data_IF_782082578524
#
_entry.id   IF_782082578524
#
_cell.length_a   1.000
_cell.length_b   1.000
_cell.length_c   1.000
_cell.angle_alpha   90.00
_cell.angle_beta   90.00
_cell.angle_gamma   90.00
#
_symmetry.space_group_name_H-M   'P 1'
#
loop_
_entity.id
_entity.type
_entity.pdbx_description
1 polymer ?
#
# COMPACT_ATOMS: atom_id res chain seq x y z
N UNK A 1 -63.55 -29.47 -39.40
CA UNK A 1 -62.31 -29.84 -39.52
C UNK A 1 -61.31 -28.88 -39.80
N UNK A 2 -61.28 -27.77 -40.71
CA UNK A 2 -60.27 -27.31 -41.07
C UNK A 2 -59.95 -26.15 -40.05
N UNK A 3 -60.87 -25.21 -39.13
CA UNK A 3 -60.93 -24.45 -37.84
C UNK A 3 -60.13 -24.71 -36.82
N UNK A 4 -60.35 -25.83 -36.11
CA UNK A 4 -59.35 -26.37 -35.42
C UNK A 4 -58.12 -26.51 -35.34
N UNK A 5 -57.50 -26.95 -36.45
CA UNK A 5 -56.17 -27.12 -37.07
C UNK A 5 -55.69 -26.09 -36.99
N UNK A 6 -56.51 -24.43 -37.61
CA UNK A 6 -55.69 -23.29 -37.38
C UNK A 6 -55.52 -23.02 -36.13
N UNK A 7 -56.22 -23.33 -35.41
CA UNK A 7 -55.97 -22.68 -33.96
C UNK A 7 -54.80 -23.66 -33.26
N UNK A 8 -55.01 -24.88 -33.72
CA UNK A 8 -53.72 -25.44 -33.07
C UNK A 8 -52.36 -25.13 -33.48
N UNK A 9 -52.36 -25.09 -35.20
CA UNK A 9 -51.14 -24.25 -35.52
C UNK A 9 -50.54 -22.73 -34.83
N UNK A 10 -52.01 -22.31 -34.40
CA UNK A 10 -51.13 -20.88 -34.44
C UNK A 10 -50.92 -20.63 -32.39
N UNK A 11 -51.47 -21.80 -31.84
CA UNK A 11 -50.66 -21.91 -30.41
C UNK A 11 -49.35 -22.71 -30.32
N UNK A 12 -49.47 -23.59 -31.38
CA UNK A 12 -47.77 -24.13 -31.55
C UNK A 12 -46.66 -22.84 -31.84
N UNK A 13 -47.34 -22.27 -32.99
CA UNK A 13 -46.63 -20.62 -33.21
C UNK A 13 -46.34 -19.74 -32.34
N UNK A 14 -47.02 -19.48 -31.51
CA UNK A 14 -47.32 -18.98 -30.31
C UNK A 14 -46.41 -19.22 -29.07
N UNK A 15 -45.97 -20.43 -28.37
CA UNK A 15 -45.30 -21.49 -28.18
C UNK A 15 -43.94 -21.43 -28.66
N UNK A 16 -43.62 -21.75 -29.89
CA UNK A 16 -42.59 -21.64 -30.37
C UNK A 16 -41.64 -20.25 -30.48
N UNK A 17 -42.76 -18.91 -30.68
CA UNK A 17 -42.36 -17.41 -30.58
C UNK A 17 -41.62 -17.23 -28.84
N UNK A 18 -42.53 -17.68 -28.01
CA UNK A 18 -42.04 -17.36 -26.90
C UNK A 18 -40.92 -18.01 -25.92
N UNK A 19 -40.82 -19.62 -26.82
CA UNK A 19 -39.30 -20.55 -26.54
C UNK A 19 -37.92 -19.43 -27.25
N UNK A 20 -38.72 -19.13 -28.44
CA UNK A 20 -37.84 -17.97 -28.98
C UNK A 20 -37.17 -16.88 -28.59
N UNK A 21 -38.34 -15.75 -27.90
CA UNK A 21 -37.91 -14.66 -26.74
C UNK A 21 -37.25 -15.04 -25.89
N UNK A 22 -37.46 -16.46 -25.16
CA UNK A 22 -36.98 -17.10 -23.98
C UNK A 22 -35.64 -17.21 -24.28
N UNK A 23 -35.29 -17.88 -25.46
CA UNK A 23 -33.52 -18.13 -25.57
C UNK A 23 -32.86 -16.81 -26.02
N UNK A 24 -33.68 -16.11 -26.71
CA UNK A 24 -33.19 -14.41 -27.14
C UNK A 24 -32.79 -14.16 -25.89
N UNK A 25 -33.57 -13.53 -24.84
CA UNK A 25 -33.64 -13.20 -23.53
C UNK A 25 -32.59 -13.58 -22.46
N UNK A 26 -32.07 -15.18 -22.87
CA UNK A 26 -31.14 -15.79 -21.95
C UNK A 26 -29.77 -15.64 -22.84
N UNK A 27 -29.91 -15.54 -24.49
CA UNK A 27 -28.81 -14.73 -25.14
C UNK A 27 -28.67 -13.78 -25.21
N UNK A 28 -28.82 -12.56 -23.95
CA UNK A 28 -28.38 -11.50 -23.97
C UNK A 28 -26.93 -11.59 -23.23
N UNK A 29 -26.30 -11.43 -24.47
CA UNK A 29 -24.59 -11.57 -23.90
C UNK A 29 -24.49 -10.71 -23.12
N UNK A 30 -24.51 -10.44 -21.93
CA UNK A 30 -23.45 -9.36 -21.36
C UNK A 30 -22.28 -9.25 -21.82
N UNK A 31 -22.11 -8.20 -22.55
CA UNK A 31 -20.77 -7.49 -23.31
C UNK A 31 -20.31 -7.46 -22.22
N UNK A 32 -19.43 -8.64 -21.21
CA UNK A 32 -18.88 -8.64 -20.51
C UNK A 32 -17.13 -7.96 -21.45
N UNK A 33 -16.98 -6.68 -21.38
CA UNK A 33 -15.95 -5.75 -21.84
C UNK A 33 -14.73 -6.81 -21.34
N UNK A 34 -14.36 -7.75 -22.30
CA UNK A 34 -13.40 -8.86 -22.07
C UNK A 34 -11.98 -7.85 -21.86
N UNK A 35 -11.75 -7.50 -20.79
CA UNK A 35 -10.65 -6.72 -20.61
C UNK A 35 -9.51 -7.51 -20.51
N UNK A 36 -9.44 -8.16 -21.53
CA UNK A 36 -7.81 -8.45 -21.71
C UNK A 36 -6.61 -7.99 -20.77
N UNK A 37 -5.69 -8.15 -20.34
CA UNK A 37 -4.71 -7.48 -19.59
C UNK A 37 -3.85 -6.88 -19.98
N UNK A 38 -3.66 -5.46 -19.82
CA UNK A 38 -2.53 -4.56 -20.52
C UNK A 38 -0.81 -4.33 -19.37
N UNK A 39 -0.31 -4.25 -20.60
CA UNK A 39 1.12 -4.22 -19.91
C UNK A 39 1.80 -2.65 -20.41
N UNK A 40 3.21 -2.77 -19.00
CA UNK A 40 3.91 -1.23 -19.11
C UNK A 40 5.44 -1.70 -18.82
N UNK A 41 6.37 -1.19 -19.40
CA UNK A 41 7.70 -1.90 -18.66
C UNK A 41 7.23 -3.47 -18.06
N UNK A 42 8.01 -3.53 -17.20
CA UNK A 42 8.47 -4.74 -16.45
C UNK A 42 6.74 -5.14 -15.84
N UNK A 43 5.96 -4.06 -15.84
CA UNK A 43 4.36 -4.97 -15.47
C UNK A 43 3.61 -5.03 -16.60
N UNK A 44 3.38 -6.65 -16.19
CA UNK A 44 2.83 -7.44 -18.00
C UNK A 44 1.41 -7.73 -17.32
N UNK A 45 1.01 -7.73 -16.34
CA UNK A 45 -0.52 -7.92 -15.92
C UNK A 45 -1.24 -6.92 -15.46
N UNK A 46 -1.87 -5.90 -15.69
CA UNK A 46 -2.63 -4.56 -15.66
C UNK A 46 -4.02 -4.79 -16.08
N UNK A 47 -4.71 -5.61 -14.95
CA UNK A 47 -5.82 -5.85 -14.87
C UNK A 47 -7.21 -5.23 -13.82
N UNK A 48 -7.96 -4.94 -13.95
CA UNK A 48 -8.91 -4.53 -13.02
C UNK A 48 -8.83 -4.50 -11.52
N UNK A 49 -8.71 -3.97 -10.80
CA UNK A 49 -9.13 -2.78 -10.48
C UNK A 49 -8.02 -1.66 -11.36
N UNK A 50 -7.30 -1.92 -11.60
CA UNK A 50 -5.85 -1.37 -12.29
C UNK A 50 -6.27 -0.82 -13.57
N UNK A 51 -6.29 0.20 -14.29
CA UNK A 51 -6.10 0.47 -15.91
C UNK A 51 -4.99 1.00 -16.37
N UNK A 52 -4.70 0.97 -17.88
CA UNK A 52 -3.88 2.60 -18.61
C UNK A 52 -4.85 3.42 -18.94
N UNK A 53 -4.26 4.60 -18.71
CA UNK A 53 -5.00 5.82 -19.41
C UNK A 53 -5.90 5.63 -20.95
N UNK A 54 -5.36 4.20 -21.79
CA UNK A 54 -5.17 3.94 -22.73
C UNK A 54 -5.98 2.59 -22.98
N UNK A 55 -6.55 2.13 -21.86
CA UNK A 55 -7.61 1.16 -21.58
C UNK A 55 -9.06 1.68 -21.46
N UNK A 56 -10.03 1.03 -22.02
CA UNK A 56 -11.31 1.18 -22.16
C UNK A 56 -11.70 1.61 -20.41
N UNK A 57 -12.53 2.79 -20.35
CA UNK A 57 -12.96 3.08 -18.72
C UNK A 57 -13.85 1.59 -18.06
N UNK A 58 -14.25 1.27 -18.84
CA UNK A 58 -14.93 -0.11 -18.40
C UNK A 58 -13.82 -1.28 -17.53
N UNK A 59 -12.89 -1.47 -18.20
CA UNK A 59 -11.44 -2.41 -17.52
C UNK A 59 -11.12 -2.18 -16.58
N UNK A 60 -11.05 -0.81 -15.58
CA UNK A 60 -10.90 -0.82 -14.31
C UNK A 60 -11.60 0.80 -14.09
N UNK A 61 -11.31 1.20 -12.22
CA UNK A 61 -11.35 1.99 -11.69
C UNK A 61 -10.78 2.98 -11.90
N UNK A 62 -10.97 4.36 -12.00
CA UNK A 62 -10.66 5.88 -12.34
C UNK A 62 -9.36 6.01 -11.31
N UNK A 63 -9.90 5.38 -9.71
CA UNK A 63 -8.91 5.91 -8.46
C UNK A 63 -7.69 5.13 -8.85
N UNK A 64 -7.64 3.95 -9.71
CA UNK A 64 -6.76 2.57 -9.72
C UNK A 64 -5.96 3.19 -10.90
N UNK A 65 -6.14 4.28 -11.67
CA UNK A 65 -5.58 4.61 -12.73
C UNK A 65 -3.96 4.38 -13.24
N UNK A 66 -3.51 4.04 -13.73
CA UNK A 66 -1.56 4.14 -14.00
C UNK A 66 -1.66 4.07 -15.04
N UNK A 67 -0.81 5.16 -14.89
CA UNK A 67 0.44 5.66 -16.36
C UNK A 67 1.32 4.79 -16.47
N UNK A 68 1.51 4.92 -18.01
CA UNK A 68 2.53 4.70 -18.45
C UNK A 68 3.64 5.63 -19.29
N UNK A 69 4.93 5.95 -18.55
CA UNK A 69 5.81 6.85 -18.86
C UNK A 69 7.32 6.30 -19.08
N UNK A 70 7.66 6.79 -20.54
CA UNK A 70 9.26 5.92 -20.41
C UNK A 70 9.26 4.42 -20.67
N UNK A 71 7.80 3.85 -20.82
CA UNK A 71 8.01 2.60 -21.10
C UNK A 71 8.02 2.70 -19.33
N UNK A 72 7.92 3.23 -18.11
CA UNK A 72 7.93 2.64 -16.90
C UNK A 72 6.49 2.98 -16.62
N UNK A 73 5.25 2.13 -15.51
CA UNK A 73 4.35 1.83 -15.11
C UNK A 73 4.02 2.90 -13.46
N UNK A 74 3.92 4.07 -14.08
CA UNK A 74 3.94 5.10 -12.49
C UNK A 74 2.54 5.15 -11.52
N UNK A 75 2.34 5.23 -10.56
CA UNK A 75 1.59 6.28 -9.86
C UNK A 75 1.56 7.62 -9.34
N UNK A 76 0.76 8.31 -9.13
CA UNK A 76 1.15 9.87 -8.83
C UNK A 76 0.09 9.78 -7.06
N UNK A 77 0.59 9.78 -6.46
CA UNK A 77 -0.25 9.40 -4.98
C UNK A 77 0.09 10.74 -3.89
N UNK A 78 -0.76 11.58 -3.35
CA UNK A 78 -0.53 12.89 -2.66
C UNK A 78 0.36 14.30 -3.83
N UNK A 79 0.23 13.83 -4.97
CA UNK A 79 1.10 14.76 -6.05
C UNK A 79 2.38 14.19 -6.22
N UNK A 80 2.76 13.10 -5.03
CA UNK A 80 3.76 12.38 -5.47
C UNK A 80 3.89 11.41 -6.58
N UNK A 81 5.24 11.41 -7.40
CA UNK A 81 5.28 10.26 -8.34
C UNK A 81 5.85 8.97 -7.58
N UNK A 82 4.87 7.65 -7.75
CA UNK A 82 6.10 6.50 -7.40
C UNK A 82 5.77 5.68 -8.83
N UNK A 83 7.04 4.57 -8.80
CA UNK A 83 7.24 3.65 -9.74
C UNK A 83 6.62 2.32 -9.00
N UNK A 84 5.88 1.77 -9.61
CA UNK A 84 4.97 0.37 -9.69
C UNK A 84 6.22 -0.44 -10.23
N UNK A 85 6.33 -1.54 -8.86
CA UNK A 85 7.20 -2.43 -8.95
C UNK A 85 7.09 -3.44 -8.99
N UNK A 86 5.56 -3.98 -8.25
CA UNK A 86 4.87 -4.60 -8.70
C UNK A 86 3.37 -4.60 -8.30
N UNK A 87 2.53 -5.94 -8.97
CA UNK A 87 1.02 -5.77 -8.65
C UNK A 87 0.42 -7.35 -8.62
N UNK A 88 0.13 -7.50 -7.16
CA UNK A 88 -0.08 -8.74 -6.64
C UNK A 88 -1.69 -8.60 -6.58
N UNK A 89 -2.16 -9.66 -7.29
CA UNK A 89 -3.48 -10.31 -7.40
C UNK A 89 -4.12 -11.72 -5.92
N UNK A 90 -4.94 -12.00 -6.47
CA UNK A 90 -5.37 -13.27 -5.12
C UNK A 90 -3.80 -13.79 -5.05
N UNK A 91 -3.73 -14.00 -4.30
CA UNK A 91 -4.43 -13.60 -2.33
C UNK A 91 -4.29 -12.40 -1.59
N UNK A 92 -2.79 -11.79 -2.28
CA UNK A 92 -2.34 -10.71 -1.28
C UNK A 92 -3.29 -8.77 -1.76
N UNK A 93 -3.45 -8.98 -2.66
CA UNK A 93 -4.25 -7.78 -3.24
C UNK A 93 -3.16 -6.63 -2.66
N UNK A 94 -1.98 -6.63 -3.14
CA UNK A 94 -1.10 -5.47 -3.22
C UNK A 94 -0.98 -4.73 -4.32
N UNK A 95 -0.38 -3.51 -3.72
CA UNK A 95 1.12 -2.66 -5.15
C UNK A 95 1.67 -2.34 -4.41
N UNK A 96 3.02 -2.99 -4.63
CA UNK A 96 4.46 -2.03 -4.49
C UNK A 96 4.90 -1.32 -5.10
N UNK A 97 5.35 -0.14 -4.53
CA UNK A 97 5.83 1.27 -4.95
C UNK A 97 7.07 1.21 -3.95
N UNK A 98 7.83 2.35 -4.85
CA UNK A 98 8.94 3.19 -4.79
C UNK A 98 9.07 4.68 -5.19
N UNK A 99 9.27 5.07 -4.37
CA UNK A 99 9.42 6.96 -4.91
C UNK A 99 10.17 6.85 -6.12
N UNK A 100 9.66 7.96 -7.27
CA UNK A 100 10.71 8.02 -8.37
C UNK A 100 11.75 8.47 -8.03
N UNK A 101 11.86 9.63 -7.29
CA UNK A 101 13.58 10.03 -6.66
C UNK A 101 14.77 9.17 -6.24
N UNK A 102 14.08 8.33 -5.67
CA UNK A 102 14.95 7.34 -4.67
C UNK A 102 15.62 6.81 -5.29
N UNK A 103 17.35 6.61 -5.32
CA UNK A 103 18.25 6.09 -5.89
C UNK A 103 18.93 4.76 -5.39
N UNK A 104 19.09 3.32 -5.54
CA UNK A 104 19.31 2.66 -4.46
C UNK A 104 20.73 3.15 -4.34
N UNK A 105 21.80 3.01 -4.79
CA UNK A 105 23.10 3.11 -4.99
C UNK A 105 23.87 4.58 -4.41
N UNK A 106 22.93 5.77 -4.10
CA UNK A 106 22.99 6.72 -3.09
C UNK A 106 22.87 6.31 -1.79
N UNK A 107 23.41 6.37 -0.69
CA UNK A 107 23.56 6.00 0.40
C UNK A 107 22.65 7.65 0.90
N UNK A 108 22.81 8.77 0.67
CA UNK A 108 22.12 9.70 -0.01
C UNK A 108 21.06 10.08 0.31
N UNK A 109 20.21 8.89 -0.58
CA UNK A 109 19.01 8.49 -1.04
C UNK A 109 17.76 8.53 0.15
N UNK A 110 17.01 9.03 0.84
CA UNK A 110 16.36 8.76 1.70
C UNK A 110 14.62 9.27 0.59
N UNK A 111 13.74 8.48 1.15
CA UNK A 111 11.89 8.82 1.00
C UNK A 111 12.15 10.09 1.33
N UNK A 112 11.67 11.33 0.38
CA UNK A 112 11.29 12.70 0.76
C UNK A 112 9.97 12.60 1.48
N UNK A 113 9.36 11.69 1.23
CA UNK A 113 7.57 11.52 1.68
C UNK A 113 7.14 9.85 2.74
N UNK A 114 6.91 10.34 3.80
CA UNK A 114 6.04 9.00 4.64
C UNK A 114 5.46 8.08 3.86
N UNK A 115 5.64 7.25 3.82
CA UNK A 115 4.67 6.06 3.76
C UNK A 115 3.51 5.89 4.41
N UNK A 116 3.73 6.36 5.19
CA UNK A 116 2.09 6.25 6.53
C UNK A 116 1.32 7.47 6.38
N UNK A 117 1.82 8.65 5.66
CA UNK A 117 0.81 9.79 5.32
C UNK A 117 -0.40 9.45 4.39
N UNK A 118 -0.39 8.24 3.74
CA UNK A 118 -1.62 8.00 2.98
C UNK A 118 -3.01 7.88 3.48
N UNK A 119 -3.55 8.59 4.10
CA UNK A 119 -5.15 8.98 4.25
C UNK A 119 -5.65 8.06 3.50
N UNK A 120 -6.80 7.59 4.02
CA UNK A 120 -7.77 6.39 3.60
C UNK A 120 -9.02 7.60 3.07
N UNK A 121 -9.05 8.69 3.51
CA UNK A 121 -9.80 9.63 2.68
C UNK A 121 -9.69 10.26 1.44
N UNK A 122 -8.40 10.03 0.89
CA UNK A 122 -8.29 10.57 -0.47
C UNK A 122 -7.55 9.55 -1.37
N UNK A 123 -6.96 8.42 -1.01
CA UNK A 123 -7.03 7.57 -1.76
C UNK A 123 -7.78 5.94 -1.86
N UNK A 124 -8.11 5.08 -2.54
CA UNK A 124 -8.71 4.18 -2.85
C UNK A 124 -7.87 2.96 -1.81
N UNK A 125 -6.95 3.01 -1.31
CA UNK A 125 -5.61 1.80 -1.10
C UNK A 125 -5.64 2.03 0.73
N UNK A 126 -5.50 0.91 0.84
CA UNK A 126 -5.25 0.60 2.35
C UNK A 126 -4.01 0.07 2.86
N UNK A 127 -3.11 0.28 4.25
CA UNK A 127 -2.01 -0.30 4.47
C UNK A 127 -2.25 -1.75 4.53
N UNK A 128 -1.04 -2.18 3.37
CA UNK A 128 -0.94 -3.94 3.14
C UNK A 128 -0.68 -4.22 4.96
N UNK A 129 0.02 -4.87 5.34
CA UNK A 129 0.58 -5.70 6.98
C UNK A 129 2.23 -5.56 6.43
N UNK A 130 2.41 -4.13 7.16
CA UNK A 130 3.72 -4.17 7.07
C UNK A 130 4.81 -4.01 8.71
N UNK A 131 5.92 -4.96 8.43
CA UNK A 131 6.65 -6.03 9.14
C UNK A 131 7.82 -4.96 9.58
N UNK A 132 7.91 -4.28 9.01
CA UNK A 132 9.19 -2.85 9.54
C UNK A 132 8.69 -1.56 9.28
N UNK A 133 9.26 -0.92 10.31
CA UNK A 133 9.19 0.55 10.06
C UNK A 133 10.63 1.07 10.22
N UNK A 134 10.88 2.08 9.35
CA UNK A 134 11.76 2.84 9.83
C UNK A 134 11.67 4.20 9.77
N UNK A 135 12.29 4.81 10.62
CA UNK A 135 11.91 5.95 11.44
C UNK A 135 13.51 6.66 11.22
N UNK A 136 13.59 7.74 10.66
CA UNK A 136 14.33 8.75 10.28
C UNK A 136 14.45 9.78 11.36
N UNK A 137 15.90 10.04 12.36
CA UNK A 137 15.92 10.61 13.18
C UNK A 137 16.68 11.67 12.92
N UNK A 138 16.84 12.96 13.08
CA UNK A 138 17.56 13.76 13.44
C UNK A 138 17.77 13.73 15.14
N UNK A 139 19.29 14.21 15.72
CA UNK A 139 19.64 14.64 16.94
C UNK A 139 20.76 15.95 16.99
N UNK A 140 20.65 16.83 17.82
CA UNK A 140 21.50 17.86 17.75
C UNK A 140 22.62 17.44 18.65
N UNK A 141 22.63 16.28 19.08
CA UNK A 141 23.78 15.81 19.86
C UNK A 141 24.04 13.79 19.65
N UNK A 142 24.82 13.61 20.05
CA UNK A 142 25.34 12.35 19.47
C UNK A 142 24.20 11.24 20.73
N UNK A 143 23.81 10.61 20.57
CA UNK A 143 22.94 9.78 21.65
C UNK A 143 24.14 8.33 22.53
N UNK A 144 24.34 8.80 23.42
CA UNK A 144 25.28 7.74 24.11
C UNK A 144 24.67 6.56 23.92
N UNK A 145 25.40 5.75 22.93
CA UNK A 145 24.99 4.21 23.30
C UNK A 145 23.79 3.80 22.45
N UNK A 146 23.62 4.44 21.71
CA UNK A 146 22.03 4.10 21.10
C UNK A 146 21.83 2.25 21.11
N UNK A 147 20.61 2.40 21.15
CA UNK A 147 19.72 1.26 21.15
C UNK A 147 19.87 0.46 19.74
N UNK A 148 20.06 -1.33 20.13
CA UNK A 148 20.60 -2.33 18.95
C UNK A 148 19.92 -1.70 17.80
N UNK A 149 18.53 -1.35 17.93
CA UNK A 149 17.52 -0.99 17.16
C UNK A 149 17.75 0.36 16.40
N UNK A 150 19.23 1.13 16.58
CA UNK A 150 19.59 2.06 16.24
C UNK A 150 20.38 1.96 15.29
N UNK A 151 20.67 2.63 13.46
CA UNK A 151 21.41 2.58 12.65
C UNK A 151 21.95 3.80 12.18
N UNK A 152 23.45 3.83 12.56
CA UNK A 152 23.95 5.33 12.56
C UNK A 152 24.14 5.43 11.00
N UNK A 153 23.71 6.80 10.62
CA UNK A 153 23.81 7.14 8.50
C UNK A 153 25.24 7.93 8.38
N UNK A 154 26.02 8.29 9.69
CA UNK A 154 26.98 9.02 9.73
C UNK A 154 27.97 8.54 8.71
N UNK A 155 28.15 7.36 8.27
CA UNK A 155 29.33 6.52 7.50
C UNK A 155 29.14 7.03 5.93
N UNK A 156 27.71 7.80 6.01
CA UNK A 156 27.45 8.10 4.59
C UNK A 156 27.33 9.42 4.17
N UNK A 157 27.62 10.82 5.20
CA UNK A 157 27.98 11.59 5.11
C UNK A 157 29.44 12.03 4.71
N UNK A 158 30.26 11.19 4.66
CA UNK A 158 31.62 11.06 4.56
C UNK A 158 31.53 11.02 2.92
N UNK A 159 30.69 10.23 1.93
CA UNK A 159 30.61 10.14 0.66
C UNK A 159 29.66 11.38 -0.01
N UNK A 160 29.91 11.86 -1.06
CA UNK A 160 29.31 12.89 -1.52
C UNK A 160 28.42 14.15 -1.33
N UNK A 161 29.21 15.37 -1.75
CA UNK A 161 28.38 16.80 -0.87
C UNK A 161 27.05 17.38 -2.07
N UNK A 162 26.81 16.23 -2.60
CA UNK A 162 25.70 16.47 -3.98
C UNK A 162 24.53 16.23 -4.06
N UNK A 163 24.06 15.78 -3.09
CA UNK A 163 22.54 14.97 -2.88
C UNK A 163 20.85 15.85 -2.25
N UNK A 164 20.69 16.94 -2.88
CA UNK A 164 19.65 18.00 -2.35
C UNK A 164 19.14 17.40 -0.95
N UNK A 165 18.22 15.93 -1.06
CA UNK A 165 17.99 15.23 0.21
C UNK A 165 18.53 15.28 1.55
N UNK A 166 19.38 15.52 1.98
CA UNK A 166 20.36 15.83 2.95
C UNK A 166 20.23 17.02 3.30
N UNK A 167 20.00 17.63 3.04
CA UNK A 167 20.14 19.35 3.64
C UNK A 167 19.52 19.94 4.70
N UNK A 168 18.77 19.02 5.18
CA UNK A 168 18.35 19.39 6.53
C UNK A 168 18.79 18.91 7.69
N UNK A 169 19.48 17.87 7.55
CA UNK A 169 19.94 17.43 8.73
C UNK A 169 21.59 17.69 9.71
N UNK A 170 21.27 18.83 9.86
CA UNK A 170 22.68 19.59 10.74
C UNK A 170 22.34 18.35 11.95
N UNK A 171 23.56 18.14 12.61
CA UNK A 171 23.94 16.87 13.87
C UNK A 171 24.28 15.53 13.54
N UNK A 172 23.38 14.70 14.26
CA UNK A 172 23.09 13.22 14.36
C UNK A 172 22.30 12.31 13.93
N UNK A 173 22.99 11.39 13.19
CA UNK A 173 21.60 10.92 12.33
C UNK A 173 21.44 9.61 12.33
N UNK A 174 19.97 9.11 12.71
CA UNK A 174 19.94 7.73 13.08
C UNK A 174 18.60 7.37 12.33
N UNK A 175 18.98 5.88 11.79
CA UNK A 175 17.34 5.04 11.78
C UNK A 175 17.51 4.19 12.59
N UNK A 176 16.46 4.50 13.18
CA UNK A 176 15.25 3.62 14.29
C UNK A 176 14.71 2.18 13.60
N UNK A 177 14.63 1.05 13.07
CA UNK A 177 13.84 0.40 12.82
C UNK A 177 12.73 -0.52 14.04
N UNK A 178 11.84 -0.39 13.69
CA UNK A 178 10.89 -0.66 14.58
C UNK A 178 9.91 -2.63 13.98
N UNK A 179 9.33 -3.17 14.62
CA UNK A 179 9.12 -4.39 14.69
C UNK A 179 8.67 -5.23 15.14
N UNK A 180 7.76 -6.12 15.15
CA UNK A 180 6.88 -7.27 15.94
C UNK A 180 7.19 -8.26 15.88
N UNK A 181 7.00 -8.58 17.11
CA UNK A 181 7.70 -10.20 17.18
C UNK A 181 6.75 -10.92 18.29
N UNK A 182 6.58 -11.81 17.83
CA UNK A 182 5.56 -13.08 18.51
C UNK A 182 6.08 -13.46 20.30
N UNK A 183 6.17 -13.62 21.25
CA UNK A 183 6.62 -13.61 22.33
C UNK A 183 5.85 -14.75 23.14
N UNK A 184 6.06 -15.57 24.15
CA UNK A 184 5.70 -16.33 24.88
C UNK A 184 5.29 -15.86 26.10
N UNK A 185 4.15 -15.84 26.37
CA UNK A 185 3.99 -14.94 28.18
C UNK A 185 3.54 -16.35 28.68
N UNK A 186 3.49 -17.32 29.26
CA UNK A 186 2.91 -18.26 29.91
C UNK A 186 2.49 -19.31 28.26
N UNK A 187 1.26 -19.06 28.86
CA UNK A 187 0.55 -20.49 27.72
C UNK A 187 -0.05 -20.01 26.36
N UNK A 188 0.41 -18.41 26.29
CA UNK A 188 0.17 -17.74 25.45
C UNK A 188 0.98 -17.04 24.26
N UNK A 189 0.66 -16.77 23.54
CA UNK A 189 1.53 -15.71 22.38
C UNK A 189 0.85 -14.47 22.22
N UNK A 190 2.03 -13.51 22.91
CA UNK A 190 1.23 -12.10 23.12
C UNK A 190 2.79 -11.28 21.41
N UNK A 191 1.60 -10.20 20.99
CA UNK A 191 2.60 -9.75 19.48
C UNK A 191 3.28 -8.56 20.69
N UNK A 192 4.05 -8.44 20.85
CA UNK A 192 5.02 -7.49 21.20
C UNK A 192 5.82 -6.30 20.02
N UNK A 193 6.07 -4.89 20.62
CA UNK A 193 6.93 -3.78 19.29
C UNK A 193 7.98 -3.86 19.57
N UNK A 194 8.85 -4.09 18.92
CA UNK A 194 10.52 -3.25 19.13
C UNK A 194 10.70 -2.50 18.81
N UNK A 195 11.29 -1.28 19.24
CA UNK A 195 11.48 0.29 18.83
C UNK A 195 10.42 1.00 18.71
N UNK A 196 9.79 1.27 19.90
CA UNK A 196 8.39 2.19 20.33
C UNK A 196 8.84 3.63 20.00
N UNK A 197 8.09 4.29 19.66
CA UNK A 197 8.40 5.85 19.00
C UNK A 197 8.82 6.57 20.94
N UNK A 198 8.49 6.35 21.45
CA UNK A 198 8.74 6.68 22.93
C UNK A 198 10.19 6.05 23.66
N UNK A 199 11.27 4.93 22.62
CA UNK A 199 12.34 5.52 22.60
C UNK A 199 13.77 6.20 21.96
N UNK A 200 12.44 7.14 21.15
CA UNK A 200 13.00 8.18 20.62
C UNK A 200 13.88 9.27 21.74
N UNK A 201 15.14 9.60 21.36
CA UNK A 201 15.88 10.24 22.55
C UNK A 201 15.23 11.84 22.33
N UNK A 202 15.25 12.24 24.04
CA UNK A 202 14.88 13.42 24.36
C UNK A 202 15.49 14.70 23.07
N UNK A 203 14.79 16.03 22.47
CA UNK A 203 15.57 16.28 21.91
C UNK A 203 15.55 16.12 20.49
N UNK A 204 15.76 14.85 20.05
CA UNK A 204 15.64 14.45 18.73
C UNK A 204 14.26 14.48 17.78
N UNK A 205 14.68 14.45 16.31
CA UNK A 205 13.51 15.07 15.51
C UNK A 205 12.82 13.88 15.25
N UNK A 206 11.88 13.07 14.57
CA UNK A 206 11.67 12.63 13.58
C UNK A 206 11.05 12.98 11.97
N UNK A 207 11.98 12.77 10.89
CA UNK A 207 11.95 13.87 9.61
C UNK A 207 11.03 12.70 9.12
N UNK A 208 11.25 11.27 9.12
CA UNK A 208 10.33 10.62 8.15
C UNK A 208 10.09 9.68 8.84
N UNK A 209 9.06 8.80 8.39
CA UNK A 209 8.43 7.43 8.76
C UNK A 209 8.32 6.34 7.78
N UNK A 210 8.66 5.68 7.06
CA UNK A 210 8.82 4.47 6.25
C UNK A 210 8.28 3.39 6.49
N UNK A 211 6.57 2.86 6.53
CA UNK A 211 6.77 1.34 6.46
C UNK A 211 7.08 0.91 5.07
N UNK A 212 7.46 -0.62 5.03
CA UNK A 212 8.03 -1.78 4.65
C UNK A 212 7.49 -3.11 5.12
N UNK A 213 7.06 -4.14 3.94
CA UNK A 213 7.21 -5.84 3.79
C UNK A 213 8.95 -6.03 4.05
N UNK A 214 8.75 -6.95 5.49
CA UNK A 214 10.03 -7.73 5.57
C UNK A 214 9.95 -8.52 4.51
N UNK A 215 11.82 -8.13 4.04
CA UNK A 215 12.05 -8.99 2.85
C UNK A 215 12.93 -9.88 3.99
N UNK A 216 12.01 -11.71 3.75
CA UNK A 216 12.22 -12.34 4.38
C UNK A 216 13.69 -13.64 4.00
N UNK A 217 15.01 -12.93 4.58
CA UNK A 217 15.99 -14.25 5.43
C UNK A 217 16.38 -14.17 6.17
N UNK A 218 15.90 -12.93 7.23
CA UNK A 218 16.58 -13.06 8.49
C UNK A 218 15.45 -13.29 9.56
N UNK A 219 15.59 -14.48 10.16
CA UNK A 219 13.97 -14.43 11.16
C UNK A 219 14.85 -14.16 12.40
N UNK A 220 15.30 -13.44 12.48
CA UNK A 220 15.91 -12.60 13.82
C UNK A 220 16.45 -10.90 13.15
N UNK A 221 15.67 -10.03 13.19
CA UNK A 221 16.45 -9.06 13.15
C UNK A 221 16.80 -8.10 14.34
N UNK A 222 17.76 -9.09 14.53
CA UNK A 222 19.14 -8.50 15.51
C UNK A 222 20.33 -7.52 14.77
N UNK A 223 20.24 -6.22 14.74
CA UNK A 223 21.17 -5.30 14.09
C UNK A 223 21.18 -5.38 12.79
N UNK A 224 20.06 -4.92 12.39
CA UNK A 224 20.02 -3.94 10.43
C UNK A 224 21.40 -2.65 10.41
N UNK A 225 22.15 -3.33 8.88
CA UNK A 225 22.56 -2.27 8.42
C UNK A 225 22.17 -1.01 7.69
N UNK A 226 23.18 -0.38 7.23
CA UNK A 226 22.57 0.56 6.59
C UNK A 226 21.97 0.18 4.86
N UNK A 227 22.69 -0.79 4.38
CA UNK A 227 22.94 -1.68 3.53
C UNK A 227 21.46 -1.98 3.34
N UNK A 228 21.20 -2.95 4.48
CA UNK A 228 19.71 -3.25 4.53
C UNK A 228 18.75 -2.07 4.53
N UNK A 229 18.93 -1.42 5.03
CA UNK A 229 18.21 -0.10 5.14
C UNK A 229 17.59 0.02 4.04
N UNK A 230 19.07 0.52 2.91
CA UNK A 230 18.92 0.80 1.36
C UNK A 230 17.74 -0.19 1.16
N UNK A 231 18.27 -1.14 0.58
CA UNK A 231 17.47 -2.96 0.28
C UNK A 231 16.46 -2.95 0.79
N UNK A 232 15.69 -2.35 1.95
CA UNK A 232 14.24 -2.27 1.92
C UNK A 232 13.53 -0.71 1.09
N UNK A 233 13.86 0.23 1.55
CA UNK A 233 13.64 1.41 0.80
C UNK A 233 13.71 0.95 -1.12
N UNK A 234 14.96 -0.04 -1.52
CA UNK A 234 14.86 -0.04 -2.89
C UNK A 234 14.15 -1.03 -3.20
N UNK A 235 13.05 -1.83 -2.18
CA UNK A 235 11.94 -3.06 -2.36
C UNK A 235 10.95 -2.05 -3.20
N UNK A 236 10.79 -0.94 -1.79
CA UNK A 236 9.16 -0.70 -1.85
C UNK A 236 8.55 -0.77 -0.49
N UNK A 237 7.56 0.06 -0.34
CA UNK A 237 5.82 0.08 0.26
C UNK A 237 5.07 -0.65 0.01
N UNK A 238 4.28 -1.66 0.21
CA UNK A 238 2.73 -1.89 -0.38
C UNK A 238 2.10 -1.76 0.29
N UNK A 239 0.73 -0.86 -0.50
CA UNK A 239 -0.42 -1.06 -0.03
C UNK A 239 -1.32 -1.77 -0.82
N UNK A 240 -2.51 -1.84 0.28
CA UNK A 240 -3.27 -3.23 0.29
C UNK A 240 -4.31 -2.44 -0.70
N UNK A 241 -4.94 -2.93 -2.41
CA UNK A 241 -6.08 -2.71 -3.07
C UNK A 241 -7.62 -3.52 -2.73
N UNK A 242 -7.17 -4.52 -1.58
CA UNK A 242 -8.54 -5.58 -1.55
C UNK A 242 -9.61 -4.88 -1.07
N UNK A 243 -9.90 -3.46 -0.82
CA UNK A 243 -11.16 -3.28 -1.02
C UNK A 243 -11.93 -3.32 -2.43
N UNK A 244 -11.23 -2.98 -3.23
CA UNK A 244 -11.91 -3.08 -4.85
C UNK A 244 -11.99 -4.43 -5.25
N UNK A 245 -11.42 -5.45 -4.68
CA UNK A 245 -11.77 -7.04 -4.80
C UNK A 245 -12.96 -7.11 -4.41
N UNK A 246 -12.82 -7.00 -3.10
CA UNK A 246 -14.12 -6.86 -2.86
C UNK A 246 -15.51 -6.17 -3.12
N UNK A 247 -15.47 -4.86 -3.61
CA UNK A 247 -16.33 -4.30 -4.24
C UNK A 247 -16.78 -4.73 -5.72
N UNK A 248 -15.52 -5.36 -6.31
CA UNK A 248 -15.71 -5.88 -7.48
C UNK A 248 -16.89 -7.45 -7.24
N UNK A 249 -16.01 -8.06 -6.05
CA UNK A 249 -16.84 -9.31 -5.91
C UNK A 249 -18.16 -9.05 -5.83
N UNK A 250 -18.76 -7.92 -4.96
CA UNK A 250 -19.92 -7.68 -4.40
C UNK A 250 -20.78 -7.32 -5.89
N UNK A 251 -20.34 -6.65 -6.37
CA UNK A 251 -21.01 -6.45 -7.79
C UNK A 251 -21.19 -7.18 -8.86
N UNK A 252 -20.14 -8.32 -9.08
CA UNK A 252 -20.36 -9.42 -10.14
C UNK A 252 -21.08 -10.98 -9.35
N UNK A 253 -21.19 -10.63 -8.24
CA UNK A 253 -21.43 -12.08 -6.98
C UNK A 253 -20.56 -12.97 -7.35
N UNK A 254 -19.32 -12.74 -7.30
CA UNK A 254 -18.73 -13.54 -7.25
C UNK A 254 -17.95 -14.32 -5.28
N UNK A 255 -17.43 -15.40 -5.66
CA UNK A 255 -16.94 -15.69 -4.14
C UNK A 255 -15.48 -15.70 -4.60
N UNK A 256 -14.55 -14.77 -3.71
CA UNK A 256 -13.18 -15.12 -3.34
C UNK A 256 -12.99 -15.70 -2.70
N UNK A 257 -12.11 -17.08 -2.87
CA UNK A 257 -11.74 -18.19 -1.96
C UNK A 257 -10.55 -17.33 -1.33
N UNK A 258 -10.89 -18.40 0.02
CA UNK A 258 -9.91 -17.68 1.19
C UNK A 258 -10.19 -15.90 1.21
N UNK A 259 -10.51 -15.42 0.75
CA UNK A 259 -11.05 -13.72 1.47
C UNK A 259 -12.13 -13.81 1.53
N UNK A 260 -12.39 -12.98 3.28
CA UNK A 260 -13.59 -12.89 3.26
C UNK A 260 -13.63 -11.13 3.50
N UNK A 261 -15.19 -10.64 3.08
CA UNK A 261 -15.32 -9.40 2.57
C UNK A 261 -16.69 -8.70 3.46
N UNK A 262 -16.72 -9.26 4.44
CA UNK A 262 -18.15 -9.40 4.90
C UNK A 262 -18.17 -8.81 6.10
N UNK A 263 -16.23 -7.92 6.59
CA UNK A 263 -16.06 -7.14 7.50
C UNK A 263 -15.18 -6.00 7.52
N UNK A 264 -15.74 -4.88 8.03
CA UNK A 264 -14.60 -3.46 7.72
C UNK A 264 -13.30 -4.24 7.92
N UNK A 265 -12.14 -5.33 7.74
CA UNK A 265 -11.20 -5.94 8.10
C UNK A 265 -10.89 -5.82 9.72
N UNK A 266 -11.66 -6.67 10.25
CA UNK A 266 -11.88 -6.48 11.97
C UNK A 266 -10.43 -7.84 12.03
N UNK A 267 -9.48 -7.98 11.27
CA UNK A 267 -8.89 -9.18 12.08
C UNK A 267 -7.94 -8.73 13.20
N UNK A 268 -7.98 -8.60 14.81
CA UNK A 268 -6.98 -8.46 15.55
C UNK A 268 -6.35 -9.31 15.90
N UNK A 269 -4.99 -9.42 15.85
CA UNK A 269 -4.08 -8.65 16.66
C UNK A 269 -3.30 -7.38 16.59
N UNK A 270 -2.71 -7.74 15.47
CA UNK A 270 -1.52 -6.69 14.95
C UNK A 270 -2.13 -5.19 14.29
N UNK A 271 -3.83 -5.35 13.92
CA UNK A 271 -3.81 -3.69 13.05
C UNK A 271 -4.55 -3.17 14.65
N UNK A 272 -4.56 -3.29 15.98
CA UNK A 272 -5.07 -2.93 16.88
C UNK A 272 -4.27 -1.90 17.24
N UNK A 273 -2.59 -2.58 17.31
CA UNK A 273 -1.62 -1.92 17.84
C UNK A 273 -0.58 -1.40 16.69
N UNK A 274 -0.89 -1.26 15.57
CA UNK A 274 -0.28 -0.14 14.31
C UNK A 274 -1.56 0.32 14.65
N UNK A 275 -2.80 0.54 14.80
CA UNK A 275 -3.75 1.67 14.74
C UNK A 275 -3.33 2.36 15.73
N UNK A 276 -3.42 1.85 16.79
CA UNK A 276 -2.83 2.66 18.39
C UNK A 276 -1.81 3.49 17.99
N UNK A 277 -0.67 3.32 17.51
CA UNK A 277 0.51 3.76 17.03
C UNK A 277 0.23 4.54 15.85
N UNK A 278 0.00 4.30 14.84
CA UNK A 278 -0.70 5.45 13.48
C UNK A 278 -1.21 5.86 14.19
N UNK A 279 -2.32 6.29 15.24
CA UNK A 279 -2.74 7.63 15.67
C UNK A 279 -2.11 7.93 16.42
N UNK A 280 -1.45 7.67 17.11
CA UNK A 280 -0.34 8.16 18.34
C UNK A 280 0.47 9.43 17.03
N UNK A 281 0.94 8.72 16.28
CA UNK A 281 1.77 9.28 15.00
C UNK A 281 1.51 10.33 14.27
N UNK A 282 0.40 10.01 14.09
CA UNK A 282 -0.59 11.29 12.90
C UNK A 282 -1.16 12.09 13.94
N UNK A 283 -1.22 12.06 15.09
CA UNK A 283 -1.48 12.81 16.40
C UNK A 283 -0.15 13.61 16.82
N UNK A 284 1.02 12.91 16.77
CA UNK A 284 1.73 14.16 16.85
C UNK A 284 2.40 14.86 15.64
N UNK A 285 2.05 14.38 14.47
CA UNK A 285 2.62 14.86 13.60
C UNK A 285 1.81 16.00 13.19
N UNK A 286 0.34 15.98 13.54
CA UNK A 286 -0.49 16.98 13.39
C UNK A 286 -0.38 17.90 14.54
N UNK A 287 0.19 17.08 16.13
CA UNK A 287 0.77 18.74 16.78
C UNK A 287 2.19 19.75 16.36
N UNK A 288 2.99 18.72 15.80
CA UNK A 288 3.96 19.49 15.14
C UNK A 288 3.89 20.35 13.73
N UNK A 289 2.82 20.51 12.71
CA UNK A 289 2.28 21.41 12.35
C UNK A 289 1.86 22.63 12.68
N UNK A 290 1.48 22.79 14.12
CA UNK A 290 0.67 23.47 14.70
C UNK A 290 1.35 23.72 15.94
N UNK A 291 2.49 24.52 15.68
CA UNK A 291 3.34 25.50 16.59
C UNK A 291 2.65 26.65 16.12
N UNK A 292 1.55 26.89 16.05
CA UNK A 292 0.49 28.33 16.54
C UNK A 292 0.90 28.58 17.74
N UNK A 293 2.03 29.97 17.10
CA UNK A 293 2.37 30.55 18.35
C UNK A 293 1.53 30.81 19.88
N UNK A 294 1.78 30.66 20.53
CA UNK A 294 1.00 30.49 21.97
C UNK A 294 2.22 31.89 22.59
N UNK A 295 3.17 32.25 22.13
CA UNK A 295 3.93 33.51 23.00
C UNK A 295 3.00 34.22 23.79
N UNK A 296 3.17 34.61 25.09
CA UNK A 296 2.80 35.58 25.42
C UNK A 296 1.23 35.95 25.61
N UNK A 297 0.43 35.32 26.69
CA UNK A 297 -0.50 36.52 27.36
C UNK A 297 -0.52 35.72 29.05
N UNK A 298 0.26 37.03 29.47
CA UNK A 298 -0.11 36.82 31.10
C UNK A 298 -1.36 36.71 31.48
#
# INVERSE_FOLDING_TARGET
MLSGMLEQLLLGAYSALLFLVILAGHHSCSATNNCAPSSCGNITNISYPFRLKTDLKSCGRKEYELRCENNRTTVYLQRVKYYVQAIAYDPEFTIRLVEADFQKDDCLSIPRHSSIAFDYHYYPFSYAYSSVLLTFISCPNPTPSPPFNFVNTSSCKNGSIYSPSFRHMEGYSYVMFSYYVKVMVGDHYEVVMVGEIAEVPDLCRIDLIYAAPLFSSKQNITNMSLIEVHDILAYGFELSWSGAACDYAKENHLKLDGYSCDTPSNKPPIRAAIGKQLLRIVNCFYRSTHWIELGNMK
#
